data_IF_520992282800
#
_entry.id   IF_520992282800
#
_cell.length_a   1.000
_cell.length_b   1.000
_cell.length_c   1.000
_cell.angle_alpha   90.00
_cell.angle_beta   90.00
_cell.angle_gamma   90.00
#
_symmetry.space_group_name_H-M   'P 1'
#
loop_
_entity.id
_entity.type
_entity.pdbx_description
1 polymer ?
#
# COMPACT_ATOMS: atom_id res chain seq x y z
N UNK A 1 -16.81 -5.07 11.14
CA UNK A 1 -15.78 -5.57 10.78
C UNK A 1 -15.59 -6.84 10.91
N UNK A 2 -15.06 -7.71 9.58
CA UNK A 2 -14.74 -9.05 9.87
C UNK A 2 -13.45 -9.34 10.23
N UNK A 3 -12.81 -9.89 11.07
CA UNK A 3 -11.69 -10.53 11.87
C UNK A 3 -11.25 -11.66 11.09
N UNK A 4 -9.91 -12.18 10.61
CA UNK A 4 -9.70 -13.26 9.77
C UNK A 4 -8.64 -13.28 10.23
N UNK A 5 -8.28 -14.71 10.88
CA UNK A 5 -6.90 -15.49 11.20
C UNK A 5 -6.66 -15.89 10.34
N UNK A 6 -5.56 -16.09 8.97
CA UNK A 6 -5.31 -17.33 8.06
C UNK A 6 -4.38 -18.51 9.22
N UNK A 7 -5.02 -19.42 8.53
CA UNK A 7 -4.11 -20.67 8.63
C UNK A 7 -2.60 -20.66 8.23
N UNK A 8 -1.74 -21.44 9.20
CA UNK A 8 -0.44 -22.11 8.64
C UNK A 8 -0.49 -22.28 7.84
N UNK A 9 -0.23 -21.88 6.24
CA UNK A 9 0.08 -22.67 5.66
C UNK A 9 -1.24 -22.26 4.20
N UNK A 10 -2.42 -21.68 4.57
CA UNK A 10 -3.78 -21.04 3.47
C UNK A 10 -3.17 -20.07 2.82
N UNK A 11 -3.22 -20.11 1.52
CA UNK A 11 -3.06 -18.57 0.68
C UNK A 11 -4.53 -18.40 0.88
N UNK A 12 -4.40 -16.97 1.56
CA UNK A 12 -5.42 -16.46 1.78
C UNK A 12 -5.45 -15.23 0.26
N UNK A 13 -7.21 -15.61 -0.24
CA UNK A 13 -7.17 -14.99 -1.69
C UNK A 13 -8.06 -13.52 -1.54
N UNK A 14 -8.03 -12.83 -1.99
CA UNK A 14 -8.93 -11.27 -2.02
C UNK A 14 -10.35 -12.08 -2.30
N UNK A 15 -10.76 -12.92 -3.34
CA UNK A 15 -12.28 -13.12 -3.01
C UNK A 15 -12.77 -14.03 -1.98
N UNK A 16 -11.84 -14.21 -0.72
CA UNK A 16 -12.48 -14.87 0.45
C UNK A 16 -12.58 -13.79 1.49
N UNK A 17 -12.03 -12.72 0.90
CA UNK A 17 -12.08 -11.15 1.99
C UNK A 17 -13.14 -10.55 1.49
N UNK A 18 -13.78 -10.03 0.29
CA UNK A 18 -14.05 -9.37 -0.42
C UNK A 18 -14.44 -10.00 -1.88
N UNK A 19 -15.32 -10.50 -2.01
CA UNK A 19 -15.87 -10.85 -2.72
C UNK A 19 -16.72 -9.75 -4.01
N UNK A 20 -16.35 -9.95 -5.15
CA UNK A 20 -16.79 -8.81 -6.56
C UNK A 20 -15.82 -7.72 -6.36
N UNK A 21 -15.04 -7.81 -5.57
CA UNK A 21 -14.17 -6.69 -6.15
C UNK A 21 -13.41 -6.62 -7.23
N UNK A 22 -12.56 -6.10 -8.27
CA UNK A 22 -11.92 -6.09 -9.51
C UNK A 22 -10.35 -6.72 -9.43
N UNK A 23 -10.30 -6.26 -8.10
CA UNK A 23 -9.00 -6.94 -7.82
C UNK A 23 -8.44 -5.82 -6.15
N UNK A 24 -7.01 -5.68 -5.74
CA UNK A 24 -6.97 -5.06 -4.67
C UNK A 24 -5.16 -3.85 -4.91
N UNK A 25 -5.34 -3.04 -4.50
CA UNK A 25 -3.82 -2.04 -4.27
C UNK A 25 -3.68 -1.81 -3.09
N UNK A 26 -2.13 -2.74 -2.65
CA UNK A 26 -1.97 -2.12 -1.69
C UNK A 26 -1.22 -0.61 -1.14
N UNK A 27 -1.30 -0.25 -0.62
CA UNK A 27 -0.75 1.41 -0.04
C UNK A 27 -0.35 1.21 1.02
N UNK A 28 1.22 1.67 0.88
CA UNK A 28 1.68 1.80 2.03
C UNK A 28 1.91 3.16 2.66
N UNK A 29 1.81 3.54 3.73
CA UNK A 29 1.94 5.02 4.14
C UNK A 29 2.33 5.17 5.62
N UNK A 30 2.56 6.81 6.20
CA UNK A 30 2.26 7.00 7.31
C UNK A 30 1.97 6.60 8.49
N UNK A 31 2.13 6.54 9.73
CA UNK A 31 1.23 6.21 10.56
C UNK A 31 1.38 8.14 11.71
N UNK A 32 2.65 8.77 11.10
CA UNK A 32 2.43 10.20 11.38
C UNK A 32 1.71 10.90 11.55
N UNK A 33 1.20 11.62 12.81
CA UNK A 33 -0.29 12.93 12.52
C UNK A 33 0.25 14.00 12.46
N UNK A 34 1.51 14.71 12.85
CA UNK A 34 1.78 15.76 13.16
C UNK A 34 2.95 16.23 11.60
N UNK A 35 1.87 16.43 10.84
CA UNK A 35 2.91 16.24 9.59
C UNK A 35 1.99 17.27 8.02
N UNK A 36 2.36 17.62 7.24
CA UNK A 36 1.35 18.92 6.77
C UNK A 36 0.66 18.16 6.21
N UNK A 37 -1.09 18.83 5.92
CA UNK A 37 -1.92 18.28 5.63
C UNK A 37 -2.36 18.42 4.29
N UNK A 38 -1.66 18.33 3.44
CA UNK A 38 -1.35 17.68 2.07
C UNK A 38 -0.99 16.86 1.83
N UNK A 39 -0.50 16.16 2.22
CA UNK A 39 -0.49 14.65 2.82
C UNK A 39 -1.64 13.54 3.24
N UNK A 40 -2.16 14.35 3.95
CA UNK A 40 -3.57 13.64 4.35
C UNK A 40 -4.81 14.14 3.24
N UNK A 41 -4.67 14.99 2.43
CA UNK A 41 -5.57 15.31 1.49
C UNK A 41 -5.67 14.57 0.17
N UNK A 42 -4.07 14.22 -0.57
CA UNK A 42 -3.68 13.11 -0.73
C UNK A 42 -4.16 11.82 -0.32
N UNK A 43 -3.89 10.93 0.69
CA UNK A 43 -4.41 10.05 0.87
C UNK A 43 -5.95 9.64 0.94
N UNK A 44 -6.50 10.67 1.30
CA UNK A 44 -8.12 10.51 0.95
C UNK A 44 -8.64 10.60 -0.27
N UNK A 45 -8.03 11.45 -1.07
CA UNK A 45 -8.36 11.08 -2.23
C UNK A 45 -7.42 9.91 -2.73
N UNK A 46 -6.16 9.29 -2.85
CA UNK A 46 -5.83 7.57 -3.19
C UNK A 46 -7.08 6.67 -2.68
N UNK A 47 -7.64 6.57 -1.52
CA UNK A 47 -8.72 6.37 -1.08
C UNK A 47 -10.01 6.23 -1.92
N UNK A 48 -10.42 7.39 -2.02
CA UNK A 48 -11.33 7.62 -2.72
C UNK A 48 -11.86 6.68 -4.03
N UNK A 49 -10.41 7.17 -4.85
CA UNK A 49 -10.33 7.13 -6.25
C UNK A 49 -9.75 5.63 -6.52
N UNK A 50 -9.49 4.32 -5.20
CA UNK A 50 -9.38 3.23 -5.39
C UNK A 50 -10.49 2.61 -5.23
N UNK A 51 -11.73 3.08 -4.32
CA UNK A 51 -13.08 2.87 -4.00
C UNK A 51 -13.38 2.95 -5.28
N UNK A 52 -13.35 4.30 -6.16
CA UNK A 52 -14.54 4.92 -7.56
C UNK A 52 -13.87 3.38 -8.65
N UNK A 53 -12.86 3.17 -8.51
CA UNK A 53 -12.44 1.84 -9.60
C UNK A 53 -12.95 0.36 -9.16
N UNK A 54 -13.54 0.23 -7.75
CA UNK A 54 -14.19 -1.01 -7.82
C UNK A 54 -12.95 -1.73 -7.40
N UNK A 55 -11.62 -1.60 -6.68
CA UNK A 55 -10.77 -2.07 -6.19
C UNK A 55 -11.12 -2.34 -4.33
N UNK A 56 -10.54 -3.07 -4.20
CA UNK A 56 -10.44 -3.17 -2.81
C UNK A 56 -9.15 -1.91 -2.09
N UNK A 57 -9.08 -1.65 -0.92
CA UNK A 57 -7.82 -1.06 -0.97
C UNK A 57 -7.43 -1.96 0.21
N UNK A 58 -5.53 -2.41 0.17
CA UNK A 58 -5.36 -3.23 1.43
C UNK A 58 -3.90 -2.21 2.03
N UNK A 59 -4.05 -2.48 3.19
CA UNK A 59 -3.27 -1.52 3.81
C UNK A 59 -2.64 -1.81 5.35
N UNK A 60 -1.74 -1.08 6.22
CA UNK A 60 -1.44 -1.79 7.79
C UNK A 60 -2.27 -2.05 8.81
N UNK A 61 -3.81 -1.39 7.95
CA UNK A 61 -4.86 -1.37 8.92
C UNK A 61 -4.66 -0.21 10.49
N UNK A 62 -3.70 0.41 10.25
CA UNK A 62 -3.69 1.04 11.39
C UNK A 62 -4.83 2.78 11.24
N UNK A 63 -5.01 3.47 12.44
CA UNK A 63 -6.02 3.77 12.41
C UNK A 63 -5.49 5.83 12.33
N UNK A 64 -4.20 5.42 12.45
CA UNK A 64 -3.37 7.05 12.66
C UNK A 64 -2.77 7.48 11.11
N UNK A 65 -2.58 8.17 11.40
CA UNK A 65 -1.76 9.12 10.05
C UNK A 65 -2.16 8.72 8.70
N UNK A 66 -1.63 8.93 7.77
CA UNK A 66 -1.76 8.87 6.24
C UNK A 66 -2.64 7.60 6.26
N UNK A 67 -2.15 6.40 7.05
CA UNK A 67 -2.86 4.95 6.75
C UNK A 67 -4.48 5.10 7.98
N UNK A 68 -4.65 5.24 8.20
CA UNK A 68 -6.27 6.00 8.62
C UNK A 68 -6.24 6.89 7.72
N UNK A 69 -6.07 8.34 7.52
CA UNK A 69 -6.75 8.99 5.96
C UNK A 69 -6.85 8.27 4.57
N UNK A 70 -6.11 7.22 4.21
CA UNK A 70 -6.28 6.56 3.07
C UNK A 70 -7.73 5.53 2.69
N UNK A 71 -7.99 4.90 3.95
CA UNK A 71 -8.87 4.23 5.15
C UNK A 71 -10.09 5.03 4.89
N UNK A 72 -9.87 5.59 5.30
CA UNK A 72 -11.29 7.05 5.61
C UNK A 72 -11.87 7.56 4.26
N UNK A 73 -11.11 7.53 3.01
CA UNK A 73 -11.03 8.12 1.95
C UNK A 73 -11.99 6.81 1.23
N UNK A 74 -11.19 5.96 1.19
CA UNK A 74 -11.84 4.46 0.65
C UNK A 74 -13.67 4.59 1.30
N UNK A 75 -13.62 4.53 2.48
CA UNK A 75 -14.71 3.88 2.83
C UNK A 75 -16.10 5.18 2.59
N UNK A 76 -15.36 6.08 3.05
CA UNK A 76 -16.43 7.04 2.55
C UNK A 76 -16.70 7.39 1.59
N UNK A 77 -16.19 6.55 0.11
CA UNK A 77 -16.09 6.87 -1.21
C UNK A 77 -17.19 5.28 -1.30
N UNK A 78 -17.79 4.93 -0.38
CA UNK A 78 -18.20 3.34 -0.34
C UNK A 78 -17.26 1.98 -0.57
N UNK A 79 -15.88 1.99 -0.54
CA UNK A 79 -15.20 1.14 -0.74
C UNK A 79 -14.77 0.07 0.35
N UNK A 80 -13.92 -1.21 -0.13
CA UNK A 80 -14.00 -1.97 0.44
C UNK A 80 -12.29 -1.46 1.04
N UNK A 81 -12.26 -1.76 2.59
CA UNK A 81 -10.96 -1.17 3.13
C UNK A 81 -10.65 -2.80 3.38
N UNK A 82 -9.49 -3.38 3.70
CA UNK A 82 -8.71 -4.65 4.57
C UNK A 82 -7.23 -4.26 4.90
N UNK A 83 -7.66 -4.44 6.18
CA UNK A 83 -6.20 -3.58 7.06
C UNK A 83 -5.15 -4.95 7.44
N UNK A 84 -3.83 -5.28 7.25
CA UNK A 84 -3.27 -6.16 7.71
C UNK A 84 -2.39 -5.85 8.51
N UNK A 85 -2.68 -6.69 10.29
CA UNK A 85 -1.64 -6.02 11.19
C UNK A 85 -1.49 -7.16 12.19
N UNK A 86 -0.64 -7.13 12.65
CA UNK A 86 0.20 -8.36 13.26
C UNK A 86 -0.50 -8.49 15.10
N UNK A 87 -0.54 -9.51 15.20
CA UNK A 87 -0.93 -10.12 16.05
C UNK A 87 -1.19 -9.39 17.64
N UNK A 88 -0.05 -8.95 18.11
CA UNK A 88 0.17 -8.36 18.82
C UNK A 88 0.09 -6.67 18.47
N UNK A 89 -0.27 -6.13 17.70
CA UNK A 89 -1.04 -4.72 17.44
C UNK A 89 -2.44 -4.92 17.36
N UNK A 90 -2.86 -5.73 17.06
CA UNK A 90 -4.35 -6.21 17.02
C UNK A 90 -4.92 -6.30 18.49
N UNK A 91 -4.30 -7.09 19.04
CA UNK A 91 -4.43 -6.95 20.90
C UNK A 91 -4.14 -5.92 21.69
N UNK A 92 -3.66 -4.75 21.16
CA UNK A 92 -3.40 -3.96 21.61
C UNK A 92 -4.30 -2.30 21.10
N UNK A 93 -5.41 -3.04 19.99
CA UNK A 93 -6.07 -2.48 19.60
C UNK A 93 -5.93 -1.23 18.70
N UNK A 94 -4.98 -0.95 18.43
CA UNK A 94 -4.30 0.01 17.01
C UNK A 94 -4.42 0.10 15.90
N UNK A 95 -5.93 -1.42 15.73
CA UNK A 95 -6.72 -1.49 14.31
C UNK A 95 -7.62 -0.13 14.00
N UNK A 96 -7.95 0.35 12.64
CA UNK A 96 -8.65 0.99 12.33
C UNK A 96 -10.20 0.59 12.42
N UNK A 97 -11.43 1.01 13.44
CA UNK A 97 -12.44 0.18 13.63
C UNK A 97 -13.48 0.43 12.57
N UNK A 98 -13.37 1.50 11.67
CA UNK A 98 -14.19 1.11 10.30
C UNK A 98 -13.72 0.20 9.19
N UNK A 99 -12.57 -0.62 9.45
CA UNK A 99 -12.46 -1.21 8.19
C UNK A 99 -13.52 -2.44 7.65
N UNK A 100 -13.36 -2.36 6.77
CA UNK A 100 -14.30 -3.75 5.92
C UNK A 100 -13.81 -5.16 6.49
N UNK A 101 -12.90 -5.46 6.56
CA UNK A 101 -11.91 -6.36 6.82
C UNK A 101 -10.92 -6.33 7.29
N UNK A 102 -10.39 -7.20 8.55
CA UNK A 102 -8.79 -6.93 9.21
C UNK A 102 -8.20 -8.60 9.10
N UNK A 103 -6.95 -8.71 8.59
CA UNK A 103 -6.76 -10.02 8.51
C UNK A 103 -5.58 -10.10 9.28
N UNK A 104 -5.14 -10.66 10.57
CA UNK A 104 -4.23 -10.70 11.84
C UNK A 104 -2.95 -12.09 11.30
N UNK A 105 -1.82 -11.36 11.24
CA UNK A 105 -0.76 -11.64 10.89
C UNK A 105 0.03 -12.13 11.84
N UNK A 106 0.92 -13.28 11.86
CA UNK A 106 1.25 -13.75 12.79
C UNK A 106 2.87 -12.85 13.40
N UNK A 107 3.31 -12.22 12.43
CA UNK A 107 4.47 -11.65 12.52
C UNK A 107 4.47 -10.34 11.74
N UNK A 108 5.97 -9.11 11.95
CA UNK A 108 5.68 -8.32 10.50
C UNK A 108 5.73 -8.77 9.20
N UNK A 109 6.71 -10.03 9.20
CA UNK A 109 7.27 -10.60 7.70
C UNK A 109 5.97 -11.19 7.04
N UNK A 110 5.02 -11.67 8.10
CA UNK A 110 3.92 -12.27 7.63
C UNK A 110 2.75 -11.14 7.20
N UNK A 111 2.88 -10.36 7.65
CA UNK A 111 2.12 -9.02 6.99
C UNK A 111 2.27 -8.41 6.16
N UNK A 112 3.71 -7.86 5.78
CA UNK A 112 3.77 -7.79 4.75
C UNK A 112 3.76 -8.74 3.31
N UNK A 113 3.97 -10.07 3.71
CA UNK A 113 3.62 -10.51 2.52
C UNK A 113 2.23 -11.20 2.43
N UNK A 114 1.82 -10.99 3.02
CA UNK A 114 -0.10 -11.18 2.99
C UNK A 114 -0.62 -9.77 2.17
N UNK A 115 0.18 -8.93 2.67
CA UNK A 115 -0.30 -7.32 1.74
C UNK A 115 -0.14 -7.60 0.49
N UNK A 116 1.26 -8.15 0.29
CA UNK A 116 1.86 -8.45 -1.34
C UNK A 116 0.94 -9.58 -1.98
N UNK A 117 0.38 -10.37 -1.47
CA UNK A 117 -0.32 -12.04 -1.96
C UNK A 117 -1.81 -11.52 -2.39
N UNK A 118 -1.99 -10.31 -1.30
CA UNK A 118 -3.57 -9.81 -1.68
C UNK A 118 -3.56 -8.52 -2.70
N UNK A 119 -3.04 -7.73 -3.22
CA UNK A 119 -2.74 -6.95 -4.21
C UNK A 119 -2.21 -7.24 -5.22
N UNK A 120 -2.95 -5.97 -6.24
CA UNK A 120 -2.30 -6.53 -8.07
C UNK A 120 -1.31 -5.01 -8.12
N UNK A 121 -1.56 -4.16 -7.62
CA UNK A 121 0.13 -2.98 -7.20
C UNK A 121 -0.35 -2.71 -6.07
N UNK A 122 0.86 -1.62 -6.29
CA UNK A 122 1.62 -1.20 -4.78
C UNK A 122 1.45 0.55 -5.12
N UNK A 123 1.14 1.38 -4.13
CA UNK A 123 1.46 2.52 -3.89
C UNK A 123 2.35 2.97 -2.45
N UNK A 124 3.18 3.70 -2.53
CA UNK A 124 4.10 4.45 -1.26
C UNK A 124 3.51 5.66 -1.32
N UNK A 125 2.41 5.85 -0.29
CA UNK A 125 2.14 7.60 -0.05
C UNK A 125 3.84 8.04 0.58
N UNK A 126 3.74 9.18 0.87
CA UNK A 126 4.70 9.95 2.34
C UNK A 126 4.95 9.20 3.63
N UNK A 127 6.13 8.73 3.90
CA UNK A 127 6.60 7.92 4.80
C UNK A 127 7.61 7.66 5.38
N UNK A 128 7.73 7.06 6.71
CA UNK A 128 8.94 6.96 7.34
C UNK A 128 10.33 5.59 6.97
N UNK A 129 11.06 5.77 7.68
CA UNK A 129 11.57 4.02 7.16
C UNK A 129 10.44 3.03 7.50
N UNK A 130 9.63 2.60 7.67
CA UNK A 130 8.30 1.69 8.10
C UNK A 130 8.10 1.51 6.50
N UNK A 131 7.63 2.50 5.74
CA UNK A 131 7.04 3.21 4.54
C UNK A 131 8.21 2.81 3.59
N UNK A 132 9.34 3.44 3.93
CA UNK A 132 10.79 3.17 2.62
C UNK A 132 10.99 1.50 2.77
N UNK A 133 11.04 0.93 3.98
CA UNK A 133 11.65 -0.46 3.85
C UNK A 133 10.35 -1.41 3.55
N UNK A 134 8.81 -1.08 3.31
CA UNK A 134 8.05 -1.95 2.86
C UNK A 134 7.91 -1.66 1.01
N UNK A 135 8.30 -0.44 0.30
CA UNK A 135 8.51 -0.53 -1.33
C UNK A 135 9.57 -0.61 -1.36
N UNK A 136 10.71 -0.56 -0.87
CA UNK A 136 12.22 -0.63 -1.25
C UNK A 136 11.85 -2.69 -1.20
N UNK A 137 11.52 -3.30 -0.50
CA UNK A 137 11.56 -4.53 -0.65
C UNK A 137 10.63 -5.13 -1.96
N UNK A 138 9.19 -4.78 -1.95
CA UNK A 138 8.05 -4.70 -3.23
C UNK A 138 9.14 -4.27 -4.35
N UNK A 139 10.08 -3.32 -4.66
CA UNK A 139 10.97 -2.89 -5.62
C UNK A 139 12.44 -4.24 -5.91
N UNK A 140 12.80 -4.76 -5.17
CA UNK A 140 13.55 -5.96 -5.12
C UNK A 140 12.58 -7.03 -4.92
N UNK A 141 11.62 -7.37 -4.57
CA UNK A 141 10.61 -8.32 -4.88
C UNK A 141 10.28 -8.73 -6.59
N UNK A 142 10.01 -7.39 -7.32
CA UNK A 142 10.02 -7.49 -8.42
C UNK A 142 11.10 -7.84 -9.48
N UNK A 143 12.16 -7.20 -8.83
CA UNK A 143 13.24 -7.78 -9.39
C UNK A 143 13.67 -9.35 -9.33
N UNK A 144 13.27 -9.40 -8.46
CA UNK A 144 13.36 -11.23 -8.00
C UNK A 144 12.33 -11.73 -8.56
N UNK A 145 11.30 -11.14 -9.60
CA UNK A 145 9.75 -12.25 -9.97
C UNK A 145 9.12 -12.65 -9.28
N UNK A 146 9.35 -11.92 -7.40
CA UNK A 146 8.33 -12.96 -6.69
C UNK A 146 6.87 -11.56 -6.32
N UNK A 147 6.76 -10.37 -6.84
CA UNK A 147 6.07 -9.98 -6.97
C UNK A 147 5.94 -9.42 -8.90
N UNK A 148 4.39 -9.52 -9.38
CA UNK A 148 4.52 -8.98 -10.49
C UNK A 148 3.68 -7.41 -10.95
N UNK A 149 3.06 -7.20 -10.05
CA UNK A 149 2.07 -6.06 -10.19
C UNK A 149 3.10 -4.66 -10.35
N UNK A 150 2.75 -3.47 -10.75
CA UNK A 150 3.13 -2.50 -10.34
C UNK A 150 3.38 -1.63 -9.54
N UNK A 151 4.76 -1.58 -8.78
CA UNK A 151 5.12 -0.80 -7.66
C UNK A 151 5.48 1.28 -7.87
N UNK A 152 4.53 1.70 -7.07
CA UNK A 152 4.59 3.53 -7.30
C UNK A 152 4.50 3.82 -6.10
N UNK A 153 5.62 4.67 -6.31
CA UNK A 153 6.05 5.59 -5.60
C UNK A 153 5.25 7.03 -5.55
N UNK A 154 4.27 7.53 -4.62
CA UNK A 154 3.67 8.62 -4.82
C UNK A 154 4.19 9.57 -4.45
N UNK A 155 4.74 10.87 -5.10
CA UNK A 155 5.70 11.66 -4.64
C UNK A 155 4.90 13.13 -4.56
N UNK A 156 4.23 13.16 -3.33
CA UNK A 156 3.51 14.13 -3.21
C UNK A 156 4.02 15.12 -2.65
N UNK A 157 4.16 16.85 -3.06
CA UNK A 157 4.50 17.79 -2.67
C UNK A 157 5.99 17.61 -3.10
N UNK A 158 6.31 16.62 -3.85
CA UNK A 158 7.96 16.52 -3.85
C UNK A 158 8.98 15.65 -2.61
N UNK A 159 8.35 15.04 -2.10
CA UNK A 159 8.72 14.54 -1.17
C UNK A 159 9.62 13.24 -1.13
N UNK A 160 9.64 12.68 -2.01
CA UNK A 160 10.28 11.14 -2.35
C UNK A 160 11.39 11.63 -3.55
N UNK A 161 11.44 13.20 -3.93
CA UNK A 161 12.92 13.63 -4.68
C UNK A 161 14.34 13.41 -3.74
N UNK A 162 14.47 13.10 -3.08
CA UNK A 162 15.60 12.75 -2.66
C UNK A 162 15.98 10.94 -2.35
N UNK A 163 14.82 10.23 -2.70
CA UNK A 163 14.85 8.90 -3.21
C UNK A 163 14.78 8.49 -4.30
N UNK A 164 14.15 9.43 -5.07
CA UNK A 164 14.22 9.14 -6.68
C UNK A 164 15.98 9.63 -7.17
N UNK A 165 16.08 10.58 -6.68
CA UNK A 165 17.22 10.78 -6.78
C UNK A 165 19.05 9.61 -6.35
N UNK A 166 18.71 8.92 -5.42
CA UNK A 166 19.14 8.03 -4.87
C UNK A 166 19.16 6.84 -6.06
N UNK A 167 17.92 6.63 -6.04
CA UNK A 167 17.44 5.30 -7.16
C UNK A 167 18.56 5.58 -8.67
N UNK A 168 18.28 6.67 -8.73
CA UNK A 168 18.73 6.77 -9.96
C UNK A 168 20.32 7.22 -9.93
N UNK A 169 20.94 7.48 -8.94
CA UNK A 169 22.62 7.29 -8.78
C UNK A 169 22.61 5.43 -8.87
N UNK A 170 21.79 5.15 -8.09
CA UNK A 170 22.16 3.01 -7.59
C UNK A 170 22.42 2.56 -8.87
N UNK A 171 21.25 3.20 -10.15
CA UNK A 171 21.02 2.54 -11.25
C UNK A 171 22.20 3.08 -12.27
N UNK A 172 22.69 4.36 -12.15
CA UNK A 172 24.26 5.05 -12.86
C UNK A 172 25.08 4.35 -12.77
N UNK A 173 25.27 3.87 -11.57
CA UNK A 173 26.37 3.45 -11.07
C UNK A 173 26.55 2.12 -10.54
N UNK A 174 25.65 1.09 -11.66
CA UNK A 174 25.55 0.14 -11.81
C UNK A 174 25.09 -0.92 -10.70
N UNK A 175 24.59 -0.38 -9.43
CA UNK A 175 24.32 -1.14 -8.46
C UNK A 175 22.56 -2.14 -8.52
N UNK A 176 21.75 -1.20 -9.46
CA UNK A 176 20.30 -1.70 -9.96
C UNK A 176 20.17 -1.74 -11.51
N UNK A 177 19.32 -2.33 -11.88
CA UNK A 177 19.29 -2.21 -13.11
C UNK A 177 17.39 -1.36 -13.33
N UNK A 178 17.40 -0.97 -14.53
CA UNK A 178 16.08 -0.23 -14.68
C UNK A 178 15.30 -0.61 -15.80
N UNK A 179 15.66 -1.45 -16.37
CA UNK A 179 15.41 -2.48 -17.69
C UNK A 179 14.88 -3.74 -16.92
N UNK A 180 13.69 -4.35 -16.93
CA UNK A 180 12.55 -3.50 -17.45
C UNK A 180 12.52 -2.53 -16.35
N UNK A 181 11.79 -1.69 -16.24
CA UNK A 181 11.51 -0.70 -14.75
C UNK A 181 11.02 -0.91 -13.85
N UNK A 182 11.49 -0.95 -12.53
CA UNK A 182 10.81 -2.08 -11.13
C UNK A 182 10.17 -1.07 -10.63
N UNK A 183 9.87 0.23 -10.50
CA UNK A 183 8.96 1.06 -9.99
C UNK A 183 8.72 2.06 -10.95
N UNK A 184 7.27 2.97 -10.41
CA UNK A 184 6.70 4.32 -11.17
C UNK A 184 6.89 5.18 -10.20
N UNK A 185 6.87 6.64 -10.46
CA UNK A 185 7.11 7.86 -9.76
C UNK A 185 6.00 8.54 -10.18
N UNK A 186 4.65 9.04 -9.26
CA UNK A 186 3.62 9.77 -9.52
C UNK A 186 3.92 11.19 -8.95
N UNK A 187 3.28 12.16 -9.15
CA UNK A 187 3.20 13.41 -7.97
C UNK A 187 1.99 13.37 -7.73
N UNK A 188 0.82 12.91 -8.01
CA UNK A 188 -0.47 12.71 -7.59
C UNK A 188 -1.00 11.55 -7.45
N UNK A 189 -2.28 11.32 -6.92
CA UNK A 189 -3.14 9.85 -6.31
C UNK A 189 -3.61 9.57 -7.43
N UNK A 190 -4.22 10.10 -8.33
CA UNK A 190 -4.87 9.93 -9.73
C UNK A 190 -4.24 9.00 -10.77
N UNK A 191 -2.30 9.99 -10.85
CA UNK A 191 -1.45 9.31 -11.73
C UNK A 191 -1.00 8.11 -10.59
N UNK A 192 -0.75 7.93 -9.46
CA UNK A 192 -0.54 7.04 -9.06
C UNK A 192 -1.24 5.54 -8.85
N UNK A 193 -2.78 5.51 -8.67
CA UNK A 193 -3.45 4.81 -9.03
C UNK A 193 -3.40 3.90 -10.30
N UNK A 194 -3.29 5.41 -11.35
CA UNK A 194 -3.56 4.89 -13.16
C UNK A 194 -2.55 4.12 -13.35
N UNK A 195 -1.37 4.66 -12.64
CA UNK A 195 0.25 3.73 -13.18
C UNK A 195 0.15 2.41 -12.32
N UNK A 196 -0.49 2.18 -10.28
CA UNK A 196 -0.65 0.89 -10.26
C UNK A 196 -1.73 0.00 -11.07
N UNK A 197 -2.49 0.47 -11.48
CA UNK A 197 -3.63 -0.63 -12.51
C UNK A 197 -2.84 -1.00 -13.90
N UNK A 198 -1.63 -0.53 -14.07
CA UNK A 198 -1.06 -0.74 -15.20
C UNK A 198 -1.17 0.08 -16.27
N UNK A 199 -2.17 1.49 -16.19
CA UNK A 199 -2.32 2.23 -17.26
C UNK A 199 -1.05 2.86 -17.71
N UNK A 200 -0.69 3.39 -18.84
CA UNK A 200 0.26 4.60 -19.04
C UNK A 200 -0.03 5.83 -19.21
N UNK A 201 0.51 6.91 -18.56
CA UNK A 201 -0.16 8.31 -18.31
C UNK A 201 -0.01 9.19 -19.80
#
# INVERSE_FOLDING_TARGET
MNTIVPDSGSSLRLADIAPGMRGAIAVYAASATDIDPVYFEAARELGALIAREGYALVDGGGAAGLMGAVNDGCLRAGGTAIGVIPAFMHERGWGHTGLSAQVVAADMHHRKSLMAALADGVIALPGGAGTLEEILEIITWRKLRLFDGPAVIADIAGFYRPLAEMLARAVAQGFMSDTPPLYAIASCPADALALALGRQL
#
